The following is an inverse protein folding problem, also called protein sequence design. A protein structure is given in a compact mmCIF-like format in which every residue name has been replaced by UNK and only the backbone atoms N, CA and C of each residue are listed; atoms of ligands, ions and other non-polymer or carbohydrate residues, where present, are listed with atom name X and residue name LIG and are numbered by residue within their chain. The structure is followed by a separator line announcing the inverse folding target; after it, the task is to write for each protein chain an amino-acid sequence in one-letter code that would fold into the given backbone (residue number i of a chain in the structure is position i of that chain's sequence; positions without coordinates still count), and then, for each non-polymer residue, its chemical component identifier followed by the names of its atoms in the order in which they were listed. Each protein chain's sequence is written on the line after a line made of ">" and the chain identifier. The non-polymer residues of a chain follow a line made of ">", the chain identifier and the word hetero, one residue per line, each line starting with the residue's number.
data_IF_149272237694
#
_entry.id   IF_149272237694
#
_cell.length_a   1.000
_cell.length_b   1.000
_cell.length_c   1.000
_cell.angle_alpha   90.00
_cell.angle_beta   90.00
_cell.angle_gamma   90.00
#
_symmetry.space_group_name_H-M   'P 1'
#
loop_
_entity.id
_entity.type
_entity.pdbx_description
1 polymer ?
#
# COMPACT_ATOMS: atom_id res chain seq x y z
N UNK A 1 -13.01 -12.20 23.68
CA UNK A 1 -12.75 -11.07 22.56
C UNK A 1 -11.80 -11.64 21.91
N UNK A 2 -12.32 -12.59 20.57
CA UNK A 2 -11.04 -13.30 19.98
C UNK A 2 -10.47 -12.42 18.53
N UNK A 3 -8.69 -12.02 18.50
CA UNK A 3 -8.31 -11.24 17.75
C UNK A 3 -7.95 -12.41 16.04
N UNK A 4 -9.15 -12.63 15.24
CA UNK A 4 -8.58 -13.46 14.15
C UNK A 4 -8.50 -12.06 13.46
N UNK A 5 -7.56 -11.80 12.76
CA UNK A 5 -7.22 -13.02 11.54
C UNK A 5 -5.81 -12.90 11.10
N UNK A 6 -4.87 -14.26 12.07
CA UNK A 6 -3.73 -14.30 11.25
C UNK A 6 -4.28 -15.35 9.65
N UNK A 7 -3.60 -14.55 8.51
CA UNK A 7 -3.36 -15.17 7.67
C UNK A 7 -1.88 -15.17 6.73
N UNK A 8 -1.41 -15.02 7.87
CA UNK A 8 0.18 -16.42 7.13
C UNK A 8 -0.66 -17.65 6.91
N UNK A 9 -0.72 -17.78 5.29
CA UNK A 9 -0.76 -19.04 4.64
C UNK A 9 0.12 -18.34 3.50
N UNK A 10 1.08 -18.79 3.36
CA UNK A 10 2.06 -19.42 2.76
C UNK A 10 1.57 -18.61 1.11
N UNK A 11 2.04 -17.52 0.35
CA UNK A 11 2.27 -16.87 -1.12
C UNK A 11 3.70 -15.78 -0.73
N UNK A 12 4.65 -16.79 -1.06
CA UNK A 12 5.77 -15.96 -1.29
C UNK A 12 5.42 -15.02 -2.90
N UNK A 13 5.66 -13.68 -2.72
CA UNK A 13 5.18 -13.30 -4.50
C UNK A 13 4.11 -12.02 -4.30
N UNK A 14 3.30 -12.45 -3.17
CA UNK A 14 2.03 -11.17 -3.00
C UNK A 14 2.47 -9.70 -3.00
N UNK A 15 1.99 -8.96 -4.15
CA UNK A 15 2.36 -7.38 -3.94
C UNK A 15 0.67 -6.77 -3.21
N UNK A 16 1.11 -5.80 -2.44
CA UNK A 16 -0.02 -4.70 -2.05
C UNK A 16 -1.18 -4.43 -2.72
N UNK A 17 -0.76 -4.63 -3.72
CA UNK A 17 -2.10 -5.02 -4.70
C UNK A 17 -3.02 -6.12 -4.96
N UNK A 18 -2.33 -7.16 -4.47
CA UNK A 18 -3.14 -8.65 -4.44
C UNK A 18 -4.44 -8.73 -3.12
N UNK A 19 -3.82 -7.98 -1.80
CA UNK A 19 -4.46 -7.72 -0.76
C UNK A 19 -5.58 -6.65 -0.96
N UNK A 20 -5.10 -5.43 -1.45
CA UNK A 20 -6.43 -4.66 -1.74
C UNK A 20 -7.59 -4.91 -2.63
N UNK A 21 -7.04 -5.98 -3.83
CA UNK A 21 -8.21 -7.00 -4.71
C UNK A 21 -8.94 -7.51 -3.53
N UNK A 22 -8.50 -8.21 -2.92
CA UNK A 22 -8.93 -9.11 -2.23
C UNK A 22 -10.24 -8.38 -0.90
N UNK A 23 -9.49 -7.65 -0.31
CA UNK A 23 -10.49 -6.55 0.34
C UNK A 23 -11.45 -5.45 0.03
N UNK A 24 -11.25 -5.18 -1.43
CA UNK A 24 -12.55 -4.39 -1.96
C UNK A 24 -13.51 -5.79 -2.92
N UNK A 25 -13.11 -6.82 -3.27
CA UNK A 25 -14.24 -7.84 -3.62
C UNK A 25 -14.81 -8.27 -2.18
N UNK A 26 -13.97 -8.52 -1.14
CA UNK A 26 -14.62 -8.85 0.20
C UNK A 26 -15.63 -7.44 0.93
N UNK A 27 -15.84 -6.42 0.63
CA UNK A 27 -15.85 -5.24 1.04
C UNK A 27 -15.44 -4.76 2.32
N UNK A 28 -14.07 -5.41 2.40
CA UNK A 28 -13.18 -5.41 4.12
C UNK A 28 -12.28 -4.12 4.13
N UNK A 29 -11.63 -3.37 5.16
CA UNK A 29 -11.17 -2.61 5.23
C UNK A 29 -9.67 -3.95 5.78
N UNK A 30 -8.43 -3.44 5.43
CA UNK A 30 -7.27 -4.05 6.09
C UNK A 30 -6.13 -3.58 5.94
N UNK A 31 -5.17 -4.15 6.87
CA UNK A 31 -3.66 -3.37 7.06
C UNK A 31 -2.63 -4.28 6.69
N UNK A 32 -1.86 -4.27 5.98
CA UNK A 32 -1.21 -5.19 5.26
C UNK A 32 0.62 -4.59 5.77
N UNK A 33 1.64 -5.11 5.59
CA UNK A 33 2.66 -5.31 5.68
C UNK A 33 3.59 -5.48 4.55
N UNK A 34 4.33 -4.82 3.61
CA UNK A 34 4.88 -5.15 2.49
C UNK A 34 6.35 -4.92 2.55
N UNK A 35 7.29 -6.26 3.08
CA UNK A 35 8.91 -6.13 2.62
C UNK A 35 9.14 -5.99 1.27
N UNK A 36 10.00 -4.34 0.53
CA UNK A 36 10.27 -4.94 -0.71
C UNK A 36 12.06 -5.41 -0.38
N UNK A 37 11.74 -6.17 -0.99
CA UNK A 37 13.77 -6.77 -1.42
C UNK A 37 14.04 -6.31 -2.61
N UNK A 38 14.99 -5.19 -2.56
CA UNK A 38 15.66 -4.57 -3.74
C UNK A 38 16.56 -5.93 -4.32
N UNK A 39 15.72 -5.86 -5.65
CA UNK A 39 16.21 -7.64 -6.58
C UNK A 39 17.00 -6.39 -7.08
N UNK A 40 17.04 -5.49 -7.64
CA UNK A 40 17.76 -4.44 -8.59
C UNK A 40 17.90 -2.99 -8.18
N UNK A 41 18.56 -2.37 -8.81
CA UNK A 41 19.04 -0.93 -8.32
C UNK A 41 17.78 0.45 -8.74
N UNK A 42 17.27 -0.20 -9.69
CA UNK A 42 16.86 0.69 -10.57
C UNK A 42 15.08 0.12 -11.13
N UNK A 43 14.35 1.20 -10.24
CA UNK A 43 12.79 1.41 -10.64
C UNK A 43 11.91 1.15 -9.24
N UNK A 44 11.36 2.18 -9.16
CA UNK A 44 10.74 2.09 -7.86
C UNK A 44 9.02 2.22 -8.34
N UNK A 45 9.19 2.41 -9.11
CA UNK A 45 7.14 2.23 -9.92
C UNK A 45 6.91 0.71 -9.97
N UNK A 46 6.06 0.35 -9.13
CA UNK A 46 5.54 -0.83 -9.24
C UNK A 46 4.10 -0.47 -9.81
N UNK A 47 3.87 -1.22 -11.31
CA UNK A 47 2.67 -1.12 -12.20
C UNK A 47 1.35 -1.67 -10.92
N UNK A 48 0.56 -0.96 -10.91
CA UNK A 48 -0.28 -0.68 -9.78
C UNK A 48 -2.21 -1.32 -10.82
N UNK A 49 -1.90 -1.49 -12.11
CA UNK A 49 -3.17 -1.78 -12.85
C UNK A 49 -3.65 -3.57 -12.41
N UNK A 50 -4.74 -3.76 -12.65
CA UNK A 50 -5.34 -5.04 -12.36
C UNK A 50 -6.56 -4.95 -13.32
N UNK A 51 -7.22 -6.06 -13.26
CA UNK A 51 -8.25 -6.75 -14.17
C UNK A 51 -9.38 -5.87 -13.99
N UNK A 52 -9.28 -5.40 -12.98
CA UNK A 52 -10.87 -4.39 -12.54
C UNK A 52 -10.36 -3.02 -12.55
N UNK A 53 -9.56 -2.54 -12.47
CA UNK A 53 -8.83 -1.19 -12.37
C UNK A 53 -7.48 -0.60 -12.24
N UNK A 54 -7.38 -0.03 -11.83
CA UNK A 54 -6.16 0.59 -11.18
C UNK A 54 -5.91 1.60 -10.55
N UNK A 55 -4.74 1.70 -9.38
CA UNK A 55 -4.19 2.64 -8.77
C UNK A 55 -3.44 4.25 -9.01
N UNK A 56 -4.05 4.98 -8.84
CA UNK A 56 -3.92 6.19 -8.98
C UNK A 56 -3.03 6.76 -8.12
N UNK A 57 -1.56 7.60 -7.58
CA UNK A 57 -1.34 8.34 -6.71
C UNK A 57 -2.15 10.17 -6.32
N UNK A 58 -2.44 10.22 -5.58
CA UNK A 58 -3.09 11.53 -5.76
C UNK A 58 -2.12 12.36 -4.61
N UNK A 59 -2.23 13.99 -4.67
CA UNK A 59 -2.15 14.77 -4.11
C UNK A 59 -0.33 14.57 -3.80
N UNK A 60 0.23 15.27 -2.76
CA UNK A 60 1.52 15.08 -2.71
C UNK A 60 1.88 14.37 -1.21
N UNK A 61 2.66 13.69 -1.31
CA UNK A 61 3.12 12.50 -0.08
C UNK A 61 3.19 13.21 1.29
N UNK A 62 2.69 13.13 1.84
CA UNK A 62 2.63 13.94 3.41
C UNK A 62 3.55 12.86 4.46
N UNK A 63 4.66 13.85 5.24
CA UNK A 63 5.02 13.52 6.81
C UNK A 63 4.23 13.07 7.52
N UNK A 64 4.60 11.69 8.36
CA UNK A 64 4.01 11.41 9.45
C UNK A 64 5.15 12.22 10.60
N UNK A 65 4.33 13.03 11.54
CA UNK A 65 5.45 13.31 12.41
C UNK A 65 4.81 12.65 13.83
N UNK A 66 5.54 12.04 14.90
CA UNK A 66 5.43 11.84 16.17
C UNK A 66 5.74 12.52 17.17
N UNK A 67 5.57 13.32 18.09
CA UNK A 67 5.97 14.62 18.99
C UNK A 67 6.99 15.35 18.08
N UNK A 68 6.69 16.16 16.91
CA UNK A 68 7.17 16.52 16.12
C UNK A 68 8.57 15.83 15.53
N UNK A 69 8.52 14.95 15.18
CA UNK A 69 9.56 14.41 14.40
C UNK A 69 9.45 13.38 13.82
N UNK A 70 9.71 13.36 12.90
CA UNK A 70 9.53 12.88 11.25
C UNK A 70 9.54 11.61 11.49
N UNK A 71 9.00 10.71 11.08
CA UNK A 71 9.20 9.28 11.42
C UNK A 71 8.77 8.70 10.19
N UNK A 72 8.41 9.47 9.16
CA UNK A 72 8.32 8.35 7.75
C UNK A 72 7.01 9.55 6.64
N UNK A 73 6.83 8.78 5.62
CA UNK A 73 5.83 9.44 4.61
C UNK A 73 4.62 8.87 4.19
N UNK A 74 3.60 9.29 3.75
CA UNK A 74 2.16 8.61 3.79
C UNK A 74 2.06 8.94 2.11
N UNK A 75 2.37 7.89 1.58
CA UNK A 75 1.58 8.28 -0.15
C UNK A 75 0.04 7.93 0.31
N UNK A 76 -1.09 9.12 -0.59
CA UNK A 76 -2.34 8.51 -0.85
C UNK A 76 -2.37 7.72 -2.71
N UNK A 77 -3.05 6.63 -2.83
CA UNK A 77 -3.71 6.02 -4.02
C UNK A 77 -5.17 6.30 -3.88
N UNK A 78 -5.95 6.41 -4.71
CA UNK A 78 -7.53 6.05 -5.39
C UNK A 78 -7.40 5.18 -5.82
N UNK A 79 -8.53 4.43 -6.06
CA UNK A 79 -8.77 3.21 -6.94
C UNK A 79 -9.60 3.81 -7.74
N UNK A 80 -9.58 3.58 -9.25
CA UNK A 80 -10.35 3.85 -10.71
C UNK A 80 -10.93 2.18 -11.16
N UNK A 81 -11.95 2.16 -10.97
CA UNK A 81 -12.52 1.09 -11.65
C UNK A 81 -12.83 1.12 -13.42
N UNK A 82 -12.36 0.09 -13.84
CA UNK A 82 -11.92 0.18 -15.43
C UNK A 82 -10.79 0.32 -15.75
N UNK A 83 -10.32 0.24 -17.25
CA UNK A 83 -8.96 0.50 -18.00
C UNK A 83 -8.46 2.18 -17.56
N UNK A 84 -6.84 2.25 -17.59
CA UNK A 84 -6.96 3.70 -17.47
C UNK A 84 -6.82 4.12 -18.97
N UNK A 85 -6.82 5.46 -19.77
CA UNK A 85 -6.69 6.32 -18.73
C UNK A 85 -8.54 6.82 -17.93
N UNK A 86 -9.15 5.70 -18.51
CA UNK A 86 -10.70 6.17 -19.12
C UNK A 86 -11.14 5.76 -17.66
N UNK A 87 -10.64 5.34 -16.61
CA UNK A 87 -11.23 4.35 -15.05
C UNK A 87 -12.23 5.79 -14.66
N UNK A 88 -13.25 4.94 -14.18
CA UNK A 88 -14.27 5.63 -13.15
C UNK A 88 -13.61 5.80 -11.56
N UNK A 89 -13.55 7.12 -10.79
CA UNK A 89 -12.91 7.06 -9.22
C UNK A 89 -13.84 6.53 -8.80
N UNK A 90 -13.34 5.75 -7.40
CA UNK A 90 -13.73 5.03 -6.34
C UNK A 90 -13.80 5.51 -5.21
N UNK A 91 -14.13 5.25 -4.09
CA UNK A 91 -13.97 5.95 -3.03
C UNK A 91 -13.06 5.08 -2.35
N UNK A 92 -12.42 4.02 -2.79
CA UNK A 92 -11.34 3.54 -2.48
C UNK A 92 -10.04 3.94 -2.28
N UNK A 93 -9.91 3.64 -0.67
CA UNK A 93 -8.17 4.67 -0.73
C UNK A 93 -7.21 3.32 -0.35
N UNK A 94 -5.86 4.06 -0.44
CA UNK A 94 -4.90 3.35 -0.44
C UNK A 94 -3.79 3.82 0.72
N UNK A 95 -3.81 4.01 1.41
CA UNK A 95 -2.39 4.63 1.93
C UNK A 95 -0.94 4.00 2.17
N UNK A 96 -0.23 4.51 1.43
CA UNK A 96 1.03 3.42 1.55
C UNK A 96 2.14 4.16 2.68
N UNK A 97 2.38 3.71 3.56
CA UNK A 97 3.65 4.48 4.90
C UNK A 97 4.97 3.80 4.70
N UNK A 98 5.75 4.86 4.14
CA UNK A 98 7.36 4.60 4.37
C UNK A 98 7.61 4.54 5.79
N UNK A 99 8.44 4.35 6.71
CA UNK A 99 9.34 4.24 7.58
C UNK A 99 10.46 4.90 7.55
N UNK A 100 10.77 6.05 7.93
CA UNK A 100 12.19 6.52 8.18
C UNK A 100 13.07 5.47 8.99
N UNK A 101 13.91 4.32 8.51
CA UNK A 101 14.64 3.80 9.32
C UNK A 101 16.16 4.72 9.52
N UNK A 102 16.10 4.40 11.14
CA UNK A 102 16.75 4.78 11.93
C UNK A 102 18.12 4.90 10.97
N UNK A 103 19.13 5.83 11.31
CA UNK A 103 20.60 5.75 10.66
C UNK A 103 21.65 4.79 10.30
N UNK A 104 21.15 3.45 10.67
CA UNK A 104 22.03 2.24 10.63
C UNK A 104 21.46 0.96 10.14
N UNK A 105 20.34 0.93 9.20
CA UNK A 105 19.95 -0.31 9.38
C UNK A 105 20.36 -1.05 7.83
N UNK A 106 21.00 -1.93 7.74
CA UNK A 106 21.56 -2.40 6.31
C UNK A 106 20.68 -2.25 4.83
N UNK A 107 21.45 -1.93 3.88
CA UNK A 107 20.58 -1.26 2.61
C UNK A 107 19.72 -2.47 2.39
N UNK A 108 18.78 -3.37 2.74
CA UNK A 108 18.14 -4.16 1.96
C UNK A 108 16.52 -4.62 2.11
N UNK A 109 16.17 -4.22 3.05
CA UNK A 109 14.03 -3.93 3.09
C UNK A 109 13.83 -2.62 4.14
N UNK A 110 13.09 -2.17 2.73
CA UNK A 110 12.06 -1.25 2.75
C UNK A 110 11.25 -1.84 3.31
N UNK A 111 10.52 -1.61 4.55
CA UNK A 111 9.58 -2.06 4.98
C UNK A 111 8.28 -1.12 4.49
N UNK A 112 6.97 -1.34 4.06
CA UNK A 112 5.73 -0.28 4.02
C UNK A 112 4.80 -1.25 4.62
N UNK A 113 3.68 -0.09 4.79
CA UNK A 113 2.84 -0.42 5.72
C UNK A 113 2.06 0.19 4.93
N UNK A 114 0.74 -0.87 4.22
CA UNK A 114 -0.10 -0.80 3.22
C UNK A 114 -2.09 -0.64 4.46
N UNK A 115 -2.24 0.09 4.55
CA UNK A 115 -3.82 0.38 4.84
C UNK A 115 -4.62 0.75 3.60
N UNK A 116 -5.91 0.38 3.57
CA UNK A 116 -6.61 0.14 2.71
C UNK A 116 -8.37 0.36 3.37
N UNK A 117 -9.11 1.42 2.43
CA UNK A 117 -10.68 1.11 3.20
C UNK A 117 -11.42 2.16 2.44
N UNK A 118 -12.66 2.13 2.63
CA UNK A 118 -13.44 3.06 1.91
C UNK A 118 -13.29 4.25 2.60
N UNK A 119 -13.73 5.53 1.50
CA UNK A 119 -14.50 6.80 2.42
C UNK A 119 -15.83 6.57 2.24
N UNK A 120 -16.65 7.13 2.77
CA UNK A 120 -18.38 7.29 3.16
C UNK A 120 -18.92 8.34 2.32
#
# INVERSE_FOLDING_TARGET
>A
MSLSILISTEWNHGTSKTSAEWGMKSKMSGIFSVTRTKKYPTGTRTNRATTAGFWKATGRDKAVLSKNRLIGMRKTLVFYKGRAPNGRKTDWIMHEYRLQTIEHAPPQASTSITKFYKTN
#
